data_IF_987194211594
#
_entry.id   IF_987194211594
#
_cell.length_a   1.000
_cell.length_b   1.000
_cell.length_c   1.000
_cell.angle_alpha   90.00
_cell.angle_beta   90.00
_cell.angle_gamma   90.00
#
_symmetry.space_group_name_H-M   'P 1'
#
loop_
_entity.id
_entity.type
_entity.pdbx_description
1 polymer ?
#
# COMPACT_ATOMS: atom_id res chain seq x y z
N UNK A 1 23.13 -8.60 19.09
CA UNK A 1 21.92 -8.44 18.28
C UNK A 1 21.32 -7.15 17.72
N UNK A 2 21.75 -6.38 16.58
CA UNK A 2 21.47 -4.90 16.44
C UNK A 2 21.45 -4.90 14.95
N UNK A 3 20.73 -3.69 14.23
CA UNK A 3 20.86 -3.05 12.96
C UNK A 3 21.88 -1.99 12.79
N UNK A 4 22.67 -1.69 12.19
CA UNK A 4 23.88 -0.67 11.55
C UNK A 4 23.92 -0.52 10.47
N UNK A 5 23.46 1.16 9.70
CA UNK A 5 23.47 1.23 7.82
C UNK A 5 24.96 1.07 8.02
N UNK A 6 25.47 0.23 6.77
CA UNK A 6 26.82 0.01 5.91
C UNK A 6 26.81 1.91 5.57
N UNK A 7 27.51 2.89 5.70
CA UNK A 7 27.86 3.77 5.60
C UNK A 7 29.28 4.06 4.66
N UNK A 8 29.89 2.43 4.06
CA UNK A 8 31.02 2.79 3.09
C UNK A 8 30.67 3.69 2.27
N UNK A 9 29.66 3.37 1.60
CA UNK A 9 29.74 3.95 -0.11
C UNK A 9 29.15 5.56 0.13
N UNK A 10 29.46 6.07 1.06
CA UNK A 10 29.05 7.32 1.16
C UNK A 10 30.54 8.52 1.87
N UNK A 11 31.41 7.63 1.80
CA UNK A 11 33.29 8.07 2.01
C UNK A 11 33.18 8.93 1.25
N UNK A 12 33.78 10.04 1.64
CA UNK A 12 34.16 11.41 0.58
C UNK A 12 33.19 11.76 -0.17
N UNK A 13 31.87 11.79 0.08
CA UNK A 13 30.68 12.42 -0.41
C UNK A 13 30.84 13.57 0.10
N UNK A 14 30.57 15.09 -0.50
CA UNK A 14 30.48 15.95 0.19
C UNK A 14 29.15 16.37 0.59
N UNK A 15 28.64 16.95 1.36
CA UNK A 15 27.08 17.23 2.07
C UNK A 15 26.11 16.56 2.21
N UNK A 16 27.14 15.02 2.44
CA UNK A 16 26.05 14.20 3.30
C UNK A 16 26.21 14.53 4.90
N UNK A 17 25.38 14.56 5.82
CA UNK A 17 24.82 14.89 7.17
C UNK A 17 24.72 13.49 7.69
N UNK A 18 25.36 13.19 9.01
CA UNK A 18 24.86 11.58 9.63
C UNK A 18 25.19 12.15 10.73
N UNK A 19 23.64 11.74 11.40
CA UNK A 19 23.41 11.74 12.85
C UNK A 19 23.62 10.17 13.60
N UNK A 20 23.88 10.00 14.61
CA UNK A 20 23.79 8.72 15.28
C UNK A 20 23.53 7.65 14.21
N UNK A 21 24.39 7.28 13.42
CA UNK A 21 24.65 6.57 12.32
C UNK A 21 23.93 6.14 11.14
N UNK A 22 22.54 6.90 10.95
CA UNK A 22 21.90 7.42 9.76
C UNK A 22 22.05 9.07 8.91
N UNK A 23 21.84 8.59 7.64
CA UNK A 23 21.68 9.67 6.69
C UNK A 23 20.50 10.96 7.09
N UNK A 24 20.69 11.70 7.16
CA UNK A 24 20.00 12.82 7.03
C UNK A 24 19.32 12.91 5.90
N UNK A 25 17.88 13.26 5.52
CA UNK A 25 17.19 13.33 4.07
C UNK A 25 16.08 14.50 4.46
N UNK A 26 15.63 15.42 3.53
CA UNK A 26 14.69 16.32 3.37
C UNK A 26 13.32 15.24 3.41
N UNK A 27 12.11 16.08 2.98
CA UNK A 27 10.73 15.91 2.54
C UNK A 27 10.80 14.77 1.39
N UNK A 28 11.99 15.14 0.11
CA UNK A 28 12.06 14.45 -1.07
C UNK A 28 12.57 13.55 -0.87
N UNK A 29 13.04 12.59 0.21
CA UNK A 29 14.08 11.69 0.60
C UNK A 29 15.28 12.05 -0.18
N UNK A 30 15.83 13.32 -0.64
CA UNK A 30 16.89 13.71 -1.27
C UNK A 30 18.06 14.11 0.52
N UNK A 31 19.81 14.03 0.54
CA UNK A 31 20.56 14.15 1.19
C UNK A 31 20.81 15.14 0.98
N UNK A 32 21.81 16.11 1.74
CA UNK A 32 22.23 17.11 1.50
C UNK A 32 23.22 17.34 -0.05
N UNK A 33 23.40 15.86 -0.57
CA UNK A 33 24.40 16.21 -1.37
C UNK A 33 23.37 16.05 -3.15
N UNK A 34 23.31 17.31 -3.59
CA UNK A 34 22.28 17.45 -4.96
C UNK A 34 22.37 15.91 -5.86
N UNK A 35 21.20 15.52 -5.72
CA UNK A 35 20.49 14.40 -6.59
C UNK A 35 21.07 12.75 -6.03
N UNK A 36 21.32 12.78 -4.66
CA UNK A 36 21.61 11.57 -3.93
C UNK A 36 20.89 11.44 -3.12
N UNK A 37 19.97 10.51 -3.06
CA UNK A 37 18.76 9.84 -2.39
C UNK A 37 18.94 8.98 -1.26
N UNK A 38 18.22 8.74 -0.21
CA UNK A 38 18.57 7.48 0.99
C UNK A 38 16.96 7.29 1.58
N UNK A 39 16.91 6.13 1.90
CA UNK A 39 15.38 5.72 2.04
C UNK A 39 15.99 4.15 3.32
N UNK A 40 14.69 4.18 3.55
CA UNK A 40 14.75 2.21 4.46
C UNK A 40 15.63 2.54 5.86
N UNK A 41 16.18 1.93 6.36
CA UNK A 41 17.06 1.78 7.95
C UNK A 41 18.03 2.84 7.72
N UNK A 42 18.07 3.29 6.00
CA UNK A 42 19.65 4.56 6.59
C UNK A 42 19.22 5.64 6.66
N UNK A 43 17.92 6.00 7.15
CA UNK A 43 17.33 7.43 7.03
C UNK A 43 16.80 7.37 8.57
N UNK A 44 16.54 8.68 9.48
CA UNK A 44 15.97 8.58 10.70
C UNK A 44 14.79 8.25 10.68
N UNK A 45 14.19 7.18 10.79
CA UNK A 45 12.55 6.34 10.66
C UNK A 45 12.74 5.09 11.17
N UNK A 46 11.00 4.51 11.34
CA UNK A 46 10.99 3.21 11.99
C UNK A 46 11.82 2.13 10.62
N UNK A 47 12.54 1.49 11.97
CA UNK A 47 12.91 0.44 10.87
C UNK A 47 12.32 -0.98 10.60
N UNK A 48 11.20 -0.67 9.86
CA UNK A 48 10.54 -2.09 9.22
C UNK A 48 10.58 -1.72 8.00
N UNK A 49 10.11 -2.81 7.38
CA UNK A 49 9.74 -3.35 6.26
C UNK A 49 8.80 -2.40 5.25
N UNK A 50 7.60 -2.35 6.05
CA UNK A 50 7.02 -1.08 5.17
C UNK A 50 6.83 0.06 4.92
N UNK A 51 7.55 0.89 6.31
CA UNK A 51 8.53 2.16 5.84
C UNK A 51 9.59 2.23 4.56
N UNK A 52 10.29 1.27 4.81
CA UNK A 52 11.52 0.89 4.22
C UNK A 52 11.13 0.66 2.60
N UNK A 53 9.85 0.07 2.45
CA UNK A 53 9.61 0.39 0.97
C UNK A 53 8.35 1.54 0.92
N UNK A 54 7.73 1.86 1.65
CA UNK A 54 7.29 3.53 1.38
C UNK A 54 8.83 4.72 0.73
N UNK A 55 9.71 4.40 1.75
CA UNK A 55 11.07 5.25 1.49
C UNK A 55 11.38 4.87 -0.10
N UNK A 56 11.32 3.51 -0.56
CA UNK A 56 11.85 3.19 -2.11
C UNK A 56 10.89 3.83 -2.70
N UNK A 57 9.55 3.68 -3.04
CA UNK A 57 8.31 4.56 -3.60
C UNK A 57 8.75 5.64 -3.61
N UNK A 58 8.70 6.35 -2.36
CA UNK A 58 8.82 7.72 -2.60
C UNK A 58 10.44 8.27 -3.01
N UNK A 59 11.14 7.94 -2.78
CA UNK A 59 12.28 8.12 -3.52
C UNK A 59 12.51 8.00 -4.95
N UNK A 60 12.00 6.78 -5.56
CA UNK A 60 11.84 6.84 -7.17
C UNK A 60 10.98 8.16 -7.58
N UNK A 61 9.75 8.26 -6.99
CA UNK A 61 9.22 8.89 -7.70
C UNK A 61 10.01 10.37 -7.64
N UNK A 62 10.42 11.26 -6.63
CA UNK A 62 11.61 12.10 -6.38
C UNK A 62 12.55 12.37 -7.41
N UNK A 63 13.48 10.85 -7.63
CA UNK A 63 14.16 10.38 -8.74
C UNK A 63 14.03 11.18 -9.79
N UNK A 64 12.82 10.67 -10.15
CA UNK A 64 12.11 10.81 -11.49
C UNK A 64 11.42 12.30 -11.83
N UNK A 65 11.02 12.88 -10.90
CA UNK A 65 10.75 14.30 -10.89
C UNK A 65 12.24 15.34 -10.96
N UNK A 66 13.25 14.90 -9.91
CA UNK A 66 14.52 15.46 -10.00
C UNK A 66 15.05 15.61 -11.50
N UNK A 67 15.16 14.19 -12.07
CA UNK A 67 15.65 13.83 -13.05
C UNK A 67 15.24 14.92 -14.79
N UNK A 68 13.92 14.93 -14.59
CA UNK A 68 12.65 15.97 -15.06
C UNK A 68 12.91 17.61 -14.56
N UNK A 69 13.67 17.69 -14.01
CA UNK A 69 13.49 19.28 -13.25
C UNK A 69 12.06 19.45 -12.84
N UNK A 70 11.60 19.09 -12.55
CA UNK A 70 10.29 19.03 -12.27
C UNK A 70 10.07 18.93 -10.14
N UNK A 71 8.87 19.21 -9.33
CA UNK A 71 8.54 18.28 -8.67
C UNK A 71 7.68 17.71 -8.43
N UNK A 72 7.56 16.47 -7.32
CA UNK A 72 7.12 15.72 -7.52
C UNK A 72 5.93 16.38 -6.60
N UNK A 73 4.49 15.94 -6.99
CA UNK A 73 3.42 16.32 -6.30
C UNK A 73 2.78 14.90 -5.71
N UNK A 74 2.54 14.45 -4.74
CA UNK A 74 1.29 13.11 -3.65
C UNK A 74 0.45 13.85 -4.36
N UNK A 75 0.00 12.35 -5.15
CA UNK A 75 -1.91 12.24 -5.11
C UNK A 75 -2.47 12.48 -3.99
N UNK A 76 -3.69 12.71 -3.73
CA UNK A 76 -4.75 12.71 -2.61
C UNK A 76 -4.38 11.18 -2.00
N UNK A 77 -4.14 10.89 -1.17
CA UNK A 77 -4.22 10.03 0.06
C UNK A 77 -5.80 9.30 0.23
N UNK A 78 -6.17 8.40 0.10
CA UNK A 78 -7.67 8.16 0.00
C UNK A 78 -7.44 7.64 1.66
N UNK A 79 -8.66 8.28 2.24
CA UNK A 79 -9.19 7.71 3.74
C UNK A 79 -8.96 6.02 4.00
N UNK A 80 -8.54 5.89 5.45
CA UNK A 80 -9.12 4.57 6.07
C UNK A 80 -9.83 3.56 5.38
N UNK A 81 -9.46 2.59 5.26
CA UNK A 81 -10.17 1.30 4.60
C UNK A 81 -11.12 0.62 6.16
N UNK A 82 -11.57 1.45 7.13
CA UNK A 82 -12.35 1.11 8.41
C UNK A 82 -13.53 -0.17 8.29
N UNK A 83 -13.22 -0.89 9.30
CA UNK A 83 -14.27 -2.35 9.35
C UNK A 83 -15.54 -1.93 8.71
N UNK A 84 -16.35 -0.99 9.68
CA UNK A 84 -17.46 -0.27 9.34
C UNK A 84 -17.56 -0.06 8.34
N UNK A 85 -16.66 0.24 7.02
CA UNK A 85 -17.09 0.32 5.82
C UNK A 85 -17.52 -0.57 4.59
N UNK A 86 -16.41 -1.80 5.40
CA UNK A 86 -16.41 -3.16 4.35
C UNK A 86 -17.42 -4.78 5.02
N UNK A 87 -18.31 -5.17 3.67
CA UNK A 87 -19.54 -5.77 4.01
C UNK A 87 -18.99 -7.16 3.93
N UNK A 88 -18.61 -7.66 5.30
CA UNK A 88 -17.79 -8.51 5.59
C UNK A 88 -18.69 -10.11 5.06
N UNK A 89 -19.63 -10.07 5.11
CA UNK A 89 -20.75 -11.32 5.06
C UNK A 89 -20.59 -11.42 3.12
N UNK A 90 -20.16 -11.11 2.65
CA UNK A 90 -19.64 -11.58 1.18
C UNK A 90 -18.62 -12.55 1.33
N UNK A 91 -17.65 -12.65 1.97
CA UNK A 91 -17.05 -13.69 2.36
C UNK A 91 -17.11 -14.85 3.53
N UNK A 92 -16.90 -15.96 3.06
CA UNK A 92 -16.73 -17.23 4.09
C UNK A 92 -15.49 -16.76 5.15
N UNK A 93 -16.29 -16.99 5.89
CA UNK A 93 -15.47 -17.43 7.24
C UNK A 93 -14.79 -18.72 6.70
N UNK A 94 -12.95 -18.93 6.61
CA UNK A 94 -12.40 -20.14 6.49
C UNK A 94 -10.86 -19.51 6.98
N UNK A 95 -10.75 -20.64 7.77
CA UNK A 95 -9.48 -21.00 8.51
C UNK A 95 -7.95 -20.18 7.40
N UNK A 96 -7.00 -19.99 8.19
CA UNK A 96 -5.76 -19.63 7.51
C UNK A 96 -5.40 -21.02 6.84
N UNK A 97 -4.59 -20.79 5.88
CA UNK A 97 -3.45 -22.42 6.37
C UNK A 97 -2.61 -22.32 7.21
N UNK A 98 -2.31 -23.58 7.08
CA UNK A 98 -1.18 -23.25 8.20
C UNK A 98 -0.31 -23.60 7.99
N UNK A 99 0.96 -23.15 8.36
CA UNK A 99 2.55 -22.81 7.67
C UNK A 99 2.93 -23.75 8.83
N UNK A 100 4.11 -24.76 7.80
CA UNK A 100 5.00 -25.60 8.54
C UNK A 100 6.19 -24.65 9.13
N UNK A 101 6.38 -24.85 10.62
CA UNK A 101 7.13 -24.27 11.22
C UNK A 101 8.60 -25.09 11.46
N UNK A 102 10.11 -24.61 11.28
CA UNK A 102 10.84 -25.71 11.72
C UNK A 102 10.84 -25.53 13.68
N UNK A 103 11.72 -26.96 13.66
CA UNK A 103 11.54 -27.42 14.82
C UNK A 103 12.40 -25.96 15.75
N UNK A 104 12.14 -26.19 17.37
CA UNK A 104 12.45 -24.87 17.84
C UNK A 104 14.23 -25.09 18.01
N UNK A 105 14.87 -26.36 18.09
CA UNK A 105 16.00 -26.88 18.33
C UNK A 105 17.11 -26.73 16.79
N UNK A 106 16.40 -26.43 15.88
CA UNK A 106 16.88 -25.89 14.47
C UNK A 106 16.72 -24.75 14.77
N UNK A 107 16.12 -23.91 14.93
CA UNK A 107 16.14 -22.34 14.51
C UNK A 107 16.97 -21.53 15.69
N UNK A 108 17.62 -22.34 16.74
CA UNK A 108 18.93 -21.87 17.32
C UNK A 108 20.08 -21.63 16.87
N UNK A 109 20.26 -23.17 15.57
CA UNK A 109 21.95 -23.26 14.82
C UNK A 109 21.97 -22.97 13.81
N UNK A 110 20.60 -22.69 12.82
CA UNK A 110 20.61 -22.32 11.63
C UNK A 110 20.10 -20.87 10.94
N UNK A 111 20.70 -20.51 10.07
CA UNK A 111 19.46 -19.28 9.50
C UNK A 111 18.73 -19.88 8.12
N UNK A 112 18.27 -21.07 8.58
CA UNK A 112 17.30 -21.69 7.69
C UNK A 112 15.62 -20.66 7.66
N UNK A 113 14.94 -20.63 6.73
CA UNK A 113 13.33 -20.14 7.46
C UNK A 113 12.79 -21.33 8.29
N UNK A 114 12.15 -19.93 9.18
CA UNK A 114 11.73 -20.47 10.10
C UNK A 114 10.04 -20.80 10.37
N UNK A 115 9.33 -19.95 8.84
CA UNK A 115 7.97 -20.34 8.68
C UNK A 115 8.02 -20.67 7.04
N UNK A 116 7.96 -21.39 6.74
CA UNK A 116 7.91 -22.28 5.30
C UNK A 116 6.80 -21.52 4.44
N UNK A 117 7.16 -21.06 3.17
CA UNK A 117 6.22 -20.67 2.32
C UNK A 117 5.17 -21.67 2.06
N UNK A 118 4.00 -21.01 1.47
CA UNK A 118 3.01 -21.14 0.95
C UNK A 118 3.29 -22.03 -0.50
N UNK A 119 2.85 -23.06 -0.86
CA UNK A 119 2.80 -23.95 -2.47
C UNK A 119 1.98 -22.87 -3.42
N UNK A 120 2.31 -23.29 -4.39
CA UNK A 120 1.34 -22.07 -5.42
C UNK A 120 -0.32 -22.41 -5.01
N UNK A 121 -0.72 -23.55 -4.85
CA UNK A 121 -2.17 -23.89 -4.70
C UNK A 121 -2.75 -23.34 -3.42
N UNK A 122 -1.84 -23.34 -2.25
CA UNK A 122 -2.18 -22.41 -1.06
C UNK A 122 -2.20 -21.32 -1.15
N UNK A 123 -1.13 -20.75 -1.77
CA UNK A 123 -0.90 -18.94 -2.14
C UNK A 123 -1.99 -18.58 -3.03
N UNK A 124 -2.23 -19.25 -3.92
CA UNK A 124 -3.23 -19.03 -4.92
C UNK A 124 -4.43 -19.32 -4.22
N UNK A 125 -4.79 -20.08 -3.55
CA UNK A 125 -6.28 -19.66 -2.59
C UNK A 125 -5.96 -18.90 -1.71
N UNK A 126 -5.10 -18.40 -0.70
CA UNK A 126 -5.00 -17.19 0.31
C UNK A 126 -5.14 -16.18 -0.09
N UNK A 127 -5.17 -15.67 -1.91
CA UNK A 127 -4.78 -14.36 -2.31
C UNK A 127 -6.17 -13.72 -3.31
N UNK A 128 -7.15 -15.03 -3.18
CA UNK A 128 -8.17 -15.53 -3.45
C UNK A 128 -9.45 -14.61 -1.89
N UNK A 129 -9.15 -15.41 -1.45
CA UNK A 129 -9.88 -14.59 -0.27
C UNK A 129 -9.65 -13.40 -0.42
N UNK A 130 -8.58 -12.25 -0.86
CA UNK A 130 -8.54 -11.14 -0.27
C UNK A 130 -9.99 -10.56 -0.81
N UNK A 131 -9.93 -9.49 0.44
CA UNK A 131 -11.14 -8.32 0.16
C UNK A 131 -11.25 -6.93 -0.66
N UNK A 132 -9.59 -6.89 -1.10
CA UNK A 132 -9.75 -5.90 -1.59
C UNK A 132 -10.08 -5.07 -0.44
N UNK A 133 -9.71 -4.63 0.54
CA UNK A 133 -10.02 -3.47 1.23
C UNK A 133 -9.87 -2.01 0.90
N UNK A 134 -11.01 -1.07 0.90
CA UNK A 134 -11.01 0.19 0.46
C UNK A 134 -10.63 0.44 -1.27
N UNK A 135 -10.07 -0.97 -1.54
CA UNK A 135 -9.60 -0.92 -3.12
C UNK A 135 -11.03 -1.33 -4.24
N UNK A 136 -11.54 -0.63 -5.29
CA UNK A 136 -12.16 -1.37 -6.08
C UNK A 136 -11.96 -2.81 -6.69
N UNK A 137 -12.51 -4.22 -6.62
CA UNK A 137 -12.02 -5.15 -7.29
C UNK A 137 -12.93 -5.29 -8.52
N UNK A 138 -13.72 -4.86 -8.78
CA UNK A 138 -14.06 -4.86 -10.10
C UNK A 138 -15.50 -5.71 -9.99
N UNK A 139 -16.38 -6.07 -8.82
CA UNK A 139 -17.15 -6.94 -8.86
C UNK A 139 -18.62 -6.81 -9.24
N UNK A 140 -18.92 -5.43 -9.94
CA UNK A 140 -20.14 -5.01 -10.70
C UNK A 140 -20.93 -4.94 -9.82
N UNK A 141 -21.57 -5.30 -8.60
CA UNK A 141 -22.43 -4.86 -7.53
C UNK A 141 -23.13 -3.35 -8.06
N UNK A 142 -21.79 -2.52 -7.26
CA UNK A 142 -22.38 -0.95 -7.74
C UNK A 142 -23.57 -0.37 -9.04
N UNK A 143 -22.68 -1.46 -10.19
CA UNK A 143 -23.70 -1.18 -11.46
C UNK A 143 -24.95 -1.92 -11.27
N UNK A 144 -24.79 -3.26 -10.56
CA UNK A 144 -26.29 -4.08 -10.82
C UNK A 144 -27.46 -3.47 -9.86
N UNK A 145 -26.63 -2.81 -8.50
CA UNK A 145 -27.82 -2.31 -7.22
C UNK A 145 -27.99 -0.54 -7.70
N UNK A 146 -27.70 -0.14 -8.63
CA UNK A 146 -28.12 1.27 -9.04
C UNK A 146 -29.19 1.29 -9.17
N UNK A 147 -30.57 1.77 -8.79
CA UNK A 147 -31.67 1.66 -9.07
C UNK A 147 -32.29 3.18 -10.34
N UNK A 148 -31.56 4.27 -10.79
CA UNK A 148 -31.28 5.46 -11.64
C UNK A 148 -30.09 4.90 -13.12
N UNK A 149 -29.85 3.74 -13.11
CA UNK A 149 -28.73 3.39 -14.12
C UNK A 149 -27.76 4.17 -14.40
N UNK A 150 -27.34 4.74 -12.83
CA UNK A 150 -26.47 6.19 -12.71
C UNK A 150 -25.10 6.05 -13.09
N UNK A 151 -24.36 4.24 -13.15
CA UNK A 151 -23.42 3.90 -12.57
C UNK A 151 -23.11 3.37 -14.43
N UNK A 152 -22.05 3.84 -15.68
CA UNK A 152 -21.53 3.08 -16.54
C UNK A 152 -19.82 2.31 -16.26
N UNK A 153 -20.05 1.13 -16.50
CA UNK A 153 -19.16 0.04 -16.37
C UNK A 153 -18.14 0.68 -17.68
N UNK A 154 -16.40 1.18 -17.25
CA UNK A 154 -15.53 1.74 -18.50
C UNK A 154 -14.47 0.14 -18.59
N UNK A 155 -14.18 -0.28 -17.67
CA UNK A 155 -12.89 -1.03 -17.60
C UNK A 155 -13.26 -1.83 -16.41
N UNK A 156 -12.70 -3.03 -15.94
CA UNK A 156 -13.10 -3.61 -14.74
C UNK A 156 -11.65 -2.78 -13.33
N UNK A 157 -12.66 -2.36 -12.27
CA UNK A 157 -12.62 -1.57 -11.16
C UNK A 157 -12.48 -0.05 -12.10
N UNK A 158 -13.28 0.48 -13.22
CA UNK A 158 -12.91 1.58 -13.31
C UNK A 158 -14.61 2.18 -13.71
N UNK A 159 -15.63 2.96 -13.32
CA UNK A 159 -16.89 2.91 -13.03
C UNK A 159 -16.89 4.92 -13.15
N UNK A 160 -17.75 4.93 -14.40
CA UNK A 160 -18.12 6.42 -13.88
C UNK A 160 -19.68 6.75 -13.00
N UNK A 161 -19.77 7.40 -12.44
CA UNK A 161 -20.55 8.07 -12.05
C UNK A 161 -21.78 9.33 -12.48
N UNK A 162 -23.09 9.00 -13.07
CA UNK A 162 -23.42 10.03 -14.05
C UNK A 162 -24.72 10.39 -12.90
N UNK A 163 -24.03 12.06 -12.19
CA UNK A 163 -24.45 12.51 -11.29
C UNK A 163 -25.65 13.29 -11.42
N UNK A 164 -25.89 13.48 -12.41
CA UNK A 164 -27.45 13.93 -13.30
C UNK A 164 -28.21 12.81 -12.86
N UNK A 165 -28.30 11.84 -13.41
CA UNK A 165 -29.21 10.47 -13.14
C UNK A 165 -29.44 10.01 -11.60
N UNK A 166 -28.09 10.36 -10.86
CA UNK A 166 -28.00 10.22 -9.10
C UNK A 166 -28.87 10.79 -8.04
N UNK A 167 -29.37 9.80 -7.58
CA UNK A 167 -30.56 10.24 -6.95
C UNK A 167 -30.14 10.23 -5.06
N UNK A 168 -28.79 9.90 -5.11
CA UNK A 168 -27.97 10.18 -4.02
C UNK A 168 -28.50 8.79 -2.67
N UNK A 169 -28.87 7.75 -3.04
CA UNK A 169 -29.44 6.70 -2.45
C UNK A 169 -28.70 5.93 -1.64
N UNK A 170 -27.44 5.89 -2.41
CA UNK A 170 -26.52 5.30 -1.45
C UNK A 170 -26.13 3.85 -1.20
N UNK A 171 -26.93 3.01 -2.08
CA UNK A 171 -27.50 1.77 -2.32
C UNK A 171 -26.02 0.92 -2.59
N UNK A 172 -25.50 1.89 -3.86
CA UNK A 172 -24.09 1.51 -4.13
C UNK A 172 -23.11 1.30 -2.92
N UNK A 173 -22.94 2.68 -2.48
CA UNK A 173 -21.69 2.14 -1.42
C UNK A 173 -22.41 1.54 -0.33
N UNK A 174 -23.38 1.18 0.17
CA UNK A 174 -23.79 0.16 1.29
C UNK A 174 -23.25 -1.34 0.66
N UNK A 175 -23.48 -1.62 -0.67
CA UNK A 175 -23.10 -2.69 -1.33
C UNK A 175 -22.19 -2.99 -1.89
N UNK A 176 -21.08 -1.83 -1.66
CA UNK A 176 -19.56 -2.17 -2.05
C UNK A 176 -18.97 -3.11 -0.90
N UNK A 177 -18.70 -4.52 -1.43
CA UNK A 177 -17.54 -4.90 -0.49
C UNK A 177 -16.36 -4.36 0.23
N UNK A 178 -16.07 -3.96 -0.61
CA UNK A 178 -14.76 -3.28 -0.38
C UNK A 178 -14.70 -1.98 0.69
N UNK A 179 -16.27 -1.31 0.39
CA UNK A 179 -15.88 -0.21 1.09
C UNK A 179 -15.36 1.09 0.10
N UNK A 180 -14.85 1.06 -0.91
CA UNK A 180 -14.48 1.54 -2.45
C UNK A 180 -14.99 3.13 -2.83
N UNK A 181 -16.29 3.22 -2.09
CA UNK A 181 -17.21 4.03 -2.76
C UNK A 181 -17.65 5.09 -1.34
N UNK A 182 -17.39 6.67 -1.89
CA UNK A 182 -17.88 7.34 -0.49
C UNK A 182 -19.09 8.36 -1.13
N UNK A 183 -20.19 8.34 -0.01
CA UNK A 183 -21.27 9.15 -0.66
C UNK A 183 -20.79 10.65 0.21
N UNK A 184 -20.73 11.63 -1.14
CA UNK A 184 -20.68 13.30 -0.88
C UNK A 184 -21.96 14.10 -0.76
N UNK A 185 -21.97 15.38 -0.34
CA UNK A 185 -23.04 15.97 -0.34
C UNK A 185 -22.94 16.33 -1.67
N UNK A 186 -23.89 17.12 -2.65
CA UNK A 186 -24.07 17.57 -3.69
C UNK A 186 -23.69 18.95 -3.56
N UNK A 187 -22.35 19.33 -3.86
CA UNK A 187 -22.35 20.95 -3.94
C UNK A 187 -23.10 21.83 -4.69
N UNK A 188 -24.15 22.48 -4.39
CA UNK A 188 -25.08 24.08 -4.95
C UNK A 188 -24.37 24.90 -5.17
#
# INVERSE_FOLDING_TARGET
>A
LGQESDLGLLTGVSGIEVERGVVSVDKHMMTGHRGLFAGGDMVPSQKNVTVAIGHGKKAARNIDAYLRGAEYEPAPKHGDATLDRMETWYYTDAPHQVRAKLAGARRSSTFDEVVEGLDESSALFEARRCMSCGNCFGCDNCFGVCPDNAITKIEPGEYEFKYDYCKGCGVCAAECPCGAISMVPEEI
#
